data_IF_142455079716
#
_entry.id   IF_142455079716
#
_cell.length_a   1.000
_cell.length_b   1.000
_cell.length_c   1.000
_cell.angle_alpha   90.00
_cell.angle_beta   90.00
_cell.angle_gamma   90.00
#
_symmetry.space_group_name_H-M   'P 1'
#
loop_
_entity.id
_entity.type
_entity.pdbx_description
1 polymer ?
#
# COMPACT_ATOMS: atom_id res chain seq x y z
N UNK A 1 -36.72 -2.55 44.03
CA UNK A 1 -36.34 -1.07 43.02
C UNK A 1 -36.02 -0.90 42.28
N UNK A 2 -37.05 0.13 41.83
CA UNK A 2 -37.08 0.34 39.67
C UNK A 2 -36.04 0.51 38.67
N UNK A 3 -36.29 0.06 37.61
CA UNK A 3 -35.53 0.18 36.54
C UNK A 3 -35.78 1.52 35.97
N UNK A 4 -35.29 2.41 35.30
CA UNK A 4 -36.00 3.40 34.50
C UNK A 4 -36.00 3.04 33.13
N UNK A 5 -36.54 3.61 32.39
CA UNK A 5 -37.13 3.02 31.38
C UNK A 5 -36.58 4.06 30.12
N UNK A 6 -36.70 3.68 28.67
CA UNK A 6 -35.77 4.35 27.42
C UNK A 6 -36.97 6.07 27.25
N UNK A 7 -36.42 6.78 26.65
CA UNK A 7 -36.76 7.67 25.72
C UNK A 7 -36.45 7.54 24.46
N UNK A 8 -37.25 7.61 23.38
CA UNK A 8 -37.49 7.63 22.35
C UNK A 8 -37.12 9.21 21.68
N UNK A 9 -35.68 9.48 20.51
CA UNK A 9 -35.73 10.46 20.36
C UNK A 9 -36.52 10.02 18.63
N UNK A 10 -37.50 11.53 18.27
CA UNK A 10 -38.19 11.44 17.43
C UNK A 10 -37.77 11.54 15.66
N UNK A 11 -38.26 11.01 14.73
CA UNK A 11 -38.01 11.36 13.47
C UNK A 11 -38.83 12.61 13.27
N UNK A 12 -37.54 13.61 12.65
CA UNK A 12 -38.25 14.04 11.75
C UNK A 12 -38.37 14.87 10.47
N UNK A 13 -39.54 14.44 9.79
CA UNK A 13 -39.42 14.91 8.53
C UNK A 13 -39.28 16.11 8.35
N UNK A 14 -38.65 16.62 7.51
CA UNK A 14 -38.93 17.67 6.27
C UNK A 14 -38.95 17.23 4.65
N UNK A 15 -40.32 17.76 4.96
CA UNK A 15 -40.79 17.58 3.08
C UNK A 15 -40.53 18.92 2.47
N UNK A 16 -39.31 18.67 1.51
CA UNK A 16 -39.25 19.90 -0.02
C UNK A 16 -39.59 19.21 -0.86
N UNK A 17 -41.05 19.04 -1.46
CA UNK A 17 -41.39 18.60 -2.89
C UNK A 17 -41.31 19.63 -3.98
N UNK A 18 -40.28 19.41 -4.56
CA UNK A 18 -40.27 20.40 -6.08
C UNK A 18 -40.40 19.08 -6.92
N UNK A 19 -41.59 18.76 -7.19
CA UNK A 19 -42.24 18.12 -8.29
C UNK A 19 -41.79 19.02 -10.02
N UNK A 20 -40.80 18.29 -11.04
CA UNK A 20 -40.39 18.51 -12.29
C UNK A 20 -40.77 17.38 -12.94
N UNK A 21 -41.08 16.78 -14.26
CA UNK A 21 -41.40 15.78 -14.87
C UNK A 21 -40.38 15.97 -16.01
N UNK A 22 -39.13 15.14 -16.29
CA UNK A 22 -38.43 14.82 -17.34
C UNK A 22 -37.98 13.83 -17.67
N UNK A 23 -38.17 12.64 -18.22
CA UNK A 23 -37.25 11.83 -19.24
C UNK A 23 -35.59 11.45 -18.64
N UNK A 24 -35.86 10.55 -18.43
CA UNK A 24 -33.90 9.96 -19.11
C UNK A 24 -33.28 9.07 -17.96
N UNK A 25 -33.48 8.14 -18.13
CA UNK A 25 -32.50 6.82 -17.87
C UNK A 25 -31.33 7.07 -18.57
N UNK A 26 -30.29 7.96 -18.37
CA UNK A 26 -29.75 8.65 -18.95
C UNK A 26 -27.95 8.70 -18.20
N UNK A 27 -28.04 8.48 -16.93
CA UNK A 27 -26.91 8.90 -15.72
C UNK A 27 -25.99 7.67 -15.64
N UNK A 28 -26.90 6.51 -15.60
CA UNK A 28 -26.13 5.51 -15.49
C UNK A 28 -25.42 4.81 -16.91
N UNK A 29 -25.79 5.44 -17.82
CA UNK A 29 -25.46 5.29 -18.95
C UNK A 29 -23.72 5.74 -19.37
N UNK A 30 -23.51 7.12 -18.74
CA UNK A 30 -22.47 7.96 -18.79
C UNK A 30 -21.30 7.38 -18.40
N UNK A 31 -21.48 7.03 -17.31
CA UNK A 31 -20.00 6.22 -16.24
C UNK A 31 -19.83 5.04 -17.22
N UNK A 32 -20.93 4.36 -17.86
CA UNK A 32 -20.42 3.18 -18.54
C UNK A 32 -19.71 3.71 -19.98
N UNK A 33 -20.11 4.42 -20.73
CA UNK A 33 -19.60 4.94 -22.02
C UNK A 33 -18.12 6.25 -21.66
N UNK A 34 -17.66 6.86 -20.48
CA UNK A 34 -16.46 6.54 -20.72
C UNK A 34 -15.38 5.90 -20.18
N UNK A 35 -15.87 4.83 -19.89
CA UNK A 35 -14.63 3.52 -19.51
C UNK A 35 -14.54 2.86 -21.60
N UNK A 36 -15.64 2.86 -21.80
CA UNK A 36 -15.50 2.65 -23.85
C UNK A 36 -15.07 3.40 -24.26
N UNK A 37 -15.29 4.81 -24.17
CA UNK A 37 -14.62 5.65 -25.04
C UNK A 37 -13.08 5.17 -25.30
N UNK A 38 -12.23 4.42 -24.26
CA UNK A 38 -11.31 4.16 -24.82
C UNK A 38 -10.50 2.80 -24.98
N UNK A 39 -11.23 1.71 -24.96
CA UNK A 39 -11.18 0.66 -25.39
C UNK A 39 -11.81 0.04 -27.27
N UNK A 40 -11.16 -1.10 -27.45
CA UNK A 40 -11.57 -1.08 -28.81
C UNK A 40 -12.66 -1.59 -29.00
N UNK A 41 -13.39 -0.62 -30.28
CA UNK A 41 -14.76 -1.03 -30.41
C UNK A 41 -15.19 -2.53 -31.45
N UNK A 42 -15.50 -3.31 -30.45
CA UNK A 42 -15.55 -4.95 -30.80
C UNK A 42 -16.69 -4.92 -32.27
N UNK A 43 -17.63 -3.81 -32.25
CA UNK A 43 -18.24 -4.19 -33.42
C UNK A 43 -18.01 -3.99 -34.49
N UNK A 44 -16.72 -3.56 -34.67
CA UNK A 44 -16.21 -3.52 -35.79
C UNK A 44 -15.63 -4.33 -36.43
N UNK A 45 -14.53 -5.50 -35.43
CA UNK A 45 -13.90 -6.39 -35.78
C UNK A 45 -14.74 -7.92 -35.36
N UNK A 46 -14.19 -8.73 -36.03
CA UNK A 46 -14.81 -10.04 -36.02
C UNK A 46 -13.51 -10.88 -35.72
N UNK A 47 -13.85 -11.30 -34.34
CA UNK A 47 -12.88 -12.34 -33.75
C UNK A 47 -13.18 -13.90 -34.04
N UNK A 48 -11.70 -14.29 -34.34
CA UNK A 48 -11.55 -15.89 -35.54
C UNK A 48 -11.61 -16.53 -34.25
N UNK A 49 -10.57 -16.07 -33.30
CA UNK A 49 -9.74 -16.95 -32.44
C UNK A 49 -9.33 -16.23 -31.26
N UNK A 50 -9.60 -16.58 -29.88
CA UNK A 50 -8.85 -16.36 -28.86
C UNK A 50 -7.36 -17.09 -28.62
N UNK A 51 -7.03 -16.65 -27.76
CA UNK A 51 -5.67 -17.53 -26.81
C UNK A 51 -5.62 -16.86 -25.48
N UNK A 52 -5.34 -17.44 -24.35
CA UNK A 52 -5.17 -17.31 -23.08
C UNK A 52 -3.85 -17.23 -22.39
N UNK A 53 -3.80 -16.23 -21.46
CA UNK A 53 -2.20 -16.35 -21.20
C UNK A 53 -1.78 -15.36 -20.13
N UNK A 54 -0.52 -15.18 -19.28
CA UNK A 54 -0.75 -14.71 -18.12
C UNK A 54 0.64 -13.20 -18.65
N UNK A 55 0.06 -12.26 -17.71
CA UNK A 55 0.80 -11.04 -18.42
C UNK A 55 2.53 -10.86 -18.14
N UNK A 56 2.69 -11.65 -16.51
CA UNK A 56 4.19 -10.77 -16.22
C UNK A 56 4.65 -12.07 -15.85
N UNK A 57 4.20 -13.62 -15.74
CA UNK A 57 5.13 -14.66 -15.57
C UNK A 57 4.43 -16.06 -16.45
N UNK A 58 4.75 -16.53 -16.32
CA UNK A 58 4.69 -17.87 -17.07
C UNK A 58 3.80 -19.34 -16.22
N UNK A 59 4.18 -19.15 -14.64
CA UNK A 59 3.38 -19.73 -13.80
C UNK A 59 2.40 -19.03 -12.88
N UNK A 60 2.13 -19.43 -12.25
CA UNK A 60 0.75 -19.18 -11.23
C UNK A 60 1.00 -19.29 -9.84
N UNK A 61 1.48 -18.44 -8.76
CA UNK A 61 1.67 -18.77 -7.82
C UNK A 61 0.31 -18.73 -6.50
N UNK A 62 0.24 -19.64 -5.93
CA UNK A 62 -0.72 -19.86 -4.85
C UNK A 62 -0.77 -18.31 -3.98
N UNK A 63 0.44 -17.83 -3.58
CA UNK A 63 -0.37 -16.81 -2.40
C UNK A 63 0.30 -15.29 -3.43
N UNK A 64 -0.03 -15.40 -4.77
CA UNK A 64 0.43 -14.12 -5.60
C UNK A 64 -0.58 -13.90 -6.54
N UNK A 65 -1.43 -12.84 -6.30
CA UNK A 65 -2.53 -12.55 -7.41
C UNK A 65 -1.52 -12.22 -8.87
N UNK A 66 -2.26 -12.60 -10.03
CA UNK A 66 -1.99 -12.38 -11.34
C UNK A 66 -2.53 -12.16 -12.46
N UNK A 67 -2.31 -11.13 -13.13
CA UNK A 67 -2.77 -10.28 -14.04
C UNK A 67 -2.88 -11.73 -15.37
N UNK A 68 -4.12 -11.93 -16.32
CA UNK A 68 -4.72 -12.62 -17.31
C UNK A 68 -4.70 -11.77 -18.71
N UNK A 69 -4.56 -12.70 -19.79
CA UNK A 69 -4.90 -11.87 -20.59
C UNK A 69 -5.55 -12.75 -21.64
N UNK A 70 -6.66 -11.78 -22.47
CA UNK A 70 -6.80 -12.60 -23.59
C UNK A 70 -6.50 -12.21 -24.97
N UNK A 71 -5.90 -12.56 -25.62
CA UNK A 71 -5.62 -12.05 -26.99
C UNK A 71 -6.17 -12.82 -27.99
N UNK A 72 -6.51 -12.06 -28.93
CA UNK A 72 -7.67 -12.21 -29.56
C UNK A 72 -6.88 -12.14 -31.15
N UNK A 73 -7.17 -13.03 -32.50
CA UNK A 73 -6.99 -12.48 -33.60
C UNK A 73 -8.33 -12.20 -34.66
N UNK A 74 -8.39 -11.23 -34.74
CA UNK A 74 -9.35 -10.60 -35.26
C UNK A 74 -9.50 -9.51 -36.83
N UNK A 75 -10.67 -9.75 -37.74
CA UNK A 75 -10.59 -9.10 -39.17
C UNK A 75 -11.33 -7.90 -38.71
N UNK A 76 -11.34 -7.02 -39.63
CA UNK A 76 -12.16 -6.01 -39.48
C UNK A 76 -13.53 -5.83 -40.43
N UNK A 77 -14.45 -5.90 -39.70
CA UNK A 77 -16.27 -6.49 -40.76
C UNK A 77 -16.81 -5.48 -41.92
N UNK A 78 -15.97 -4.63 -41.87
CA UNK A 78 -15.94 -3.68 -43.31
C UNK A 78 -14.65 -3.69 -44.40
N UNK A 79 -13.52 -4.12 -43.41
CA UNK A 79 -12.33 -4.06 -44.70
C UNK A 79 -11.57 -5.20 -44.69
N UNK A 80 -11.73 -5.95 -45.88
CA UNK A 80 -11.25 -7.27 -45.96
C UNK A 80 -9.79 -7.57 -45.87
N UNK A 81 -8.77 -6.34 -46.28
CA UNK A 81 -7.32 -6.76 -45.57
C UNK A 81 -7.08 -6.50 -44.20
N UNK A 82 -7.73 -5.72 -43.27
CA UNK A 82 -7.53 -5.26 -42.27
C UNK A 82 -7.49 -6.16 -41.04
N UNK A 83 -6.59 -6.72 -40.11
CA UNK A 83 -6.65 -7.87 -39.07
C UNK A 83 -5.48 -7.33 -38.69
N UNK A 84 -6.28 -7.86 -37.17
CA UNK A 84 -5.03 -7.16 -36.34
C UNK A 84 -5.45 -7.92 -34.70
N UNK A 85 -4.18 -8.38 -34.51
CA UNK A 85 -4.33 -8.82 -33.05
C UNK A 85 -4.58 -7.88 -31.73
N UNK A 86 -5.48 -8.31 -31.16
CA UNK A 86 -6.06 -7.81 -30.20
C UNK A 86 -5.91 -8.03 -28.67
N UNK A 87 -5.52 -7.51 -27.59
CA UNK A 87 -5.39 -7.84 -25.97
C UNK A 87 -6.17 -7.22 -25.15
N UNK A 88 -6.35 -8.01 -24.10
CA UNK A 88 -7.46 -7.01 -23.23
C UNK A 88 -6.29 -6.11 -22.47
N UNK A 89 -6.63 -5.10 -21.67
CA UNK A 89 -5.62 -4.70 -21.30
C UNK A 89 -5.33 -4.99 -20.05
N UNK A 90 -4.25 -4.23 -19.12
CA UNK A 90 -3.03 -4.60 -18.09
C UNK A 90 -3.11 -3.39 -17.01
N UNK A 91 -2.90 -3.25 -15.88
CA UNK A 91 -2.93 -2.58 -14.61
C UNK A 91 -4.39 -2.89 -13.75
N UNK A 92 -5.00 -2.13 -12.82
CA UNK A 92 -6.16 -1.61 -12.34
C UNK A 92 -7.04 -0.48 -13.12
N UNK A 93 -8.14 -0.88 -12.45
CA UNK A 93 -9.36 -0.05 -13.09
C UNK A 93 -9.04 1.41 -13.47
N UNK A 94 -8.15 1.90 -12.36
CA UNK A 94 -7.87 4.12 -12.01
C UNK A 94 -7.00 4.12 -12.81
N UNK A 95 -6.01 3.05 -13.10
CA UNK A 95 -4.63 3.67 -14.23
C UNK A 95 -4.09 2.69 -15.36
N UNK A 96 -5.14 1.80 -15.89
CA UNK A 96 -5.05 1.28 -16.94
C UNK A 96 -5.12 2.27 -18.53
N UNK A 97 -4.01 1.85 -18.99
CA UNK A 97 -3.65 2.54 -20.13
C UNK A 97 -4.78 1.64 -21.33
N UNK A 98 -5.92 1.53 -21.68
CA UNK A 98 -7.24 1.23 -22.14
C UNK A 98 -6.96 1.06 -23.93
N UNK A 99 -6.15 2.19 -24.14
CA UNK A 99 -6.55 2.40 -25.76
C UNK A 99 -5.73 1.49 -26.67
N UNK A 100 -7.16 1.21 -27.31
CA UNK A 100 -6.74 -0.76 -28.40
C UNK A 100 -6.43 -1.08 -27.49
N UNK A 101 -7.28 -1.64 -26.85
CA UNK A 101 -7.46 -2.79 -26.06
C UNK A 101 -8.65 -3.53 -25.74
N UNK A 102 -8.92 -4.44 -25.32
CA UNK A 102 -10.34 -5.35 -25.89
C UNK A 102 -10.53 -4.94 -23.82
N UNK A 103 -11.49 -5.26 -24.04
CA UNK A 103 -12.36 -5.45 -22.26
C UNK A 103 -12.21 -6.66 -21.99
N UNK A 104 -12.04 -6.44 -20.09
CA UNK A 104 -12.69 -8.24 -19.78
C UNK A 104 -13.83 -8.46 -19.61
N UNK A 105 -14.66 -7.50 -19.80
CA UNK A 105 -16.34 -7.59 -20.00
C UNK A 105 -16.53 -8.14 -21.38
N UNK A 106 -16.12 -8.35 -22.39
CA UNK A 106 -16.15 -9.14 -23.59
C UNK A 106 -15.87 -10.73 -23.34
N UNK A 107 -15.48 -11.21 -22.24
CA UNK A 107 -15.37 -12.52 -22.30
C UNK A 107 -16.62 -13.14 -21.02
N UNK A 108 -16.85 -14.49 -21.50
CA UNK A 108 -16.93 -14.63 -20.29
C UNK A 108 -15.74 -15.72 -19.59
N UNK A 109 -15.75 -16.78 -18.19
CA UNK A 109 -14.54 -16.61 -17.52
C UNK A 109 -15.15 -18.50 -16.76
N UNK A 110 -14.73 -19.04 -17.42
CA UNK A 110 -14.86 -20.04 -16.21
C UNK A 110 -13.20 -20.61 -15.65
N UNK A 111 -13.33 -21.13 -14.34
CA UNK A 111 -12.59 -20.88 -13.44
C UNK A 111 -12.19 -22.17 -12.13
N UNK A 112 -11.21 -22.52 -12.18
CA UNK A 112 -10.83 -23.79 -11.03
C UNK A 112 -9.68 -23.36 -10.54
N UNK A 113 -9.49 -23.16 -9.14
CA UNK A 113 -8.50 -23.13 -8.19
C UNK A 113 -8.03 -21.61 -7.47
N UNK A 114 -8.93 -20.74 -8.24
CA UNK A 114 -9.32 -19.09 -7.44
C UNK A 114 -10.34 -18.09 -8.14
N UNK A 115 -10.33 -16.95 -8.14
CA UNK A 115 -11.07 -16.43 -8.49
C UNK A 115 -10.96 -15.06 -9.16
N UNK A 116 -11.26 -14.63 -10.64
CA UNK A 116 -11.03 -13.45 -11.69
C UNK A 116 -12.08 -12.39 -10.68
N UNK A 117 -11.24 -11.08 -10.96
CA UNK A 117 -11.90 -9.72 -11.63
C UNK A 117 -12.23 -9.94 -12.48
N UNK A 118 -13.69 -9.31 -13.01
CA UNK A 118 -13.80 -9.38 -14.21
C UNK A 118 -13.73 -7.88 -14.87
N UNK A 119 -13.43 -6.75 -14.08
CA UNK A 119 -13.02 -5.77 -14.52
C UNK A 119 -11.48 -5.63 -14.73
N UNK A 120 -10.60 -6.12 -13.92
CA UNK A 120 -9.18 -5.98 -14.21
C UNK A 120 -8.43 -6.88 -14.70
N UNK A 121 -9.36 -7.92 -14.59
CA UNK A 121 -8.56 -9.54 -15.52
C UNK A 121 -7.41 -10.07 -14.21
N UNK A 122 -7.62 -9.38 -13.06
CA UNK A 122 -6.80 -9.92 -11.53
C UNK A 122 -7.49 -11.56 -11.56
N UNK A 123 -6.43 -12.36 -11.57
CA UNK A 123 -6.66 -13.81 -10.55
C UNK A 123 -6.14 -13.78 -9.73
N UNK A 124 -7.06 -13.60 -8.38
CA UNK A 124 -6.64 -13.93 -7.24
C UNK A 124 -6.64 -16.32 -7.11
N UNK A 125 -5.75 -16.58 -6.58
CA UNK A 125 -5.76 -17.97 -6.66
C UNK A 125 -6.43 -18.40 -4.81
N UNK A 126 -7.12 -19.68 -5.28
CA UNK A 126 -8.07 -20.01 -4.07
C UNK A 126 -6.63 -19.78 -2.68
N UNK A 127 -6.96 -19.76 -0.89
CA UNK A 127 -6.09 -19.46 -0.30
C UNK A 127 -5.38 -20.52 0.25
N UNK A 128 -6.41 -21.83 0.00
CA UNK A 128 -6.31 -23.03 0.19
C UNK A 128 -4.96 -24.19 -0.86
N UNK A 129 -4.23 -23.97 -0.44
CA UNK A 129 -2.67 -24.30 -1.00
C UNK A 129 -2.91 -25.48 -0.69
N UNK A 130 -3.04 -26.75 -0.43
CA UNK A 130 -3.68 -27.82 -0.11
C UNK A 130 -4.57 -28.17 -1.36
N UNK A 131 -5.94 -27.52 -1.67
CA UNK A 131 -6.63 -27.80 -2.66
C UNK A 131 -6.05 -27.53 -3.89
N UNK A 132 -5.51 -26.58 -4.28
CA UNK A 132 -4.70 -26.09 -5.59
C UNK A 132 -3.20 -26.54 -5.66
N UNK A 133 -2.43 -27.27 -4.83
CA UNK A 133 -1.75 -28.67 -5.32
C UNK A 133 -2.40 -29.78 -5.89
N UNK A 134 -3.18 -30.22 -5.45
CA UNK A 134 -4.05 -31.25 -6.34
C UNK A 134 -4.18 -30.58 -7.38
N UNK A 135 -5.29 -29.89 -7.71
CA UNK A 135 -6.06 -29.19 -8.84
C UNK A 135 -5.41 -28.82 -9.74
N UNK A 136 -4.65 -27.77 -9.51
CA UNK A 136 -3.90 -26.62 -10.18
C UNK A 136 -5.12 -25.58 -10.59
N UNK A 137 -4.98 -25.25 -11.78
CA UNK A 137 -5.35 -24.05 -12.19
C UNK A 137 -5.78 -23.97 -13.29
N UNK A 138 -7.45 -23.78 -13.60
CA UNK A 138 -8.22 -23.94 -15.16
C UNK A 138 -8.72 -22.80 -15.26
N UNK A 139 -8.01 -22.07 -16.27
CA UNK A 139 -8.85 -20.84 -16.36
C UNK A 139 -9.37 -21.12 -18.23
N UNK A 140 -10.83 -20.89 -18.20
CA UNK A 140 -11.36 -21.00 -19.37
C UNK A 140 -12.24 -19.49 -19.50
N UNK A 141 -11.86 -19.15 -21.38
CA UNK A 141 -12.61 -18.05 -21.20
C UNK A 141 -13.43 -17.87 -22.58
N UNK A 142 -14.45 -17.69 -23.17
CA UNK A 142 -15.41 -17.93 -23.80
C UNK A 142 -15.53 -16.36 -24.59
N UNK A 143 -15.71 -15.81 -25.61
CA UNK A 143 -16.37 -14.93 -26.00
C UNK A 143 -17.32 -14.67 -26.23
N UNK A 144 -18.18 -13.63 -25.47
CA UNK A 144 -19.95 -13.39 -25.60
C UNK A 144 -20.73 -13.36 -26.49
N UNK A 145 -19.53 -12.38 -27.61
CA UNK A 145 -20.41 -11.69 -28.76
C UNK A 145 -20.61 -12.52 -30.19
N UNK A 146 -19.76 -13.83 -30.23
CA UNK A 146 -19.86 -14.74 -31.10
C UNK A 146 -19.52 -16.08 -30.69
N UNK A 147 -20.89 -17.38 -30.05
CA UNK A 147 -20.97 -18.61 -30.21
C UNK A 147 -20.41 -19.28 -30.65
N UNK A 148 -19.54 -18.62 -32.09
CA UNK A 148 -18.78 -20.05 -32.85
C UNK A 148 -17.36 -19.55 -32.76
N UNK A 149 -17.41 -18.73 -31.78
CA UNK A 149 -15.50 -18.77 -31.38
C UNK A 149 -15.18 -19.63 -30.40
N UNK A 150 -14.46 -20.92 -30.38
CA UNK A 150 -14.45 -21.67 -29.59
C UNK A 150 -13.83 -21.32 -28.24
N UNK A 151 -14.50 -21.94 -27.65
CA UNK A 151 -13.87 -21.38 -25.91
C UNK A 151 -12.11 -22.18 -25.95
N UNK A 152 -11.44 -20.82 -25.24
CA UNK A 152 -10.40 -21.61 -24.53
C UNK A 152 -9.82 -21.85 -23.85
N UNK A 153 -9.12 -23.13 -23.35
CA UNK A 153 -8.88 -23.47 -21.76
C UNK A 153 -7.54 -23.56 -21.91
N UNK A 154 -6.80 -23.40 -20.07
CA UNK A 154 -5.51 -23.31 -20.22
C UNK A 154 -5.33 -23.88 -18.63
N UNK A 155 -4.84 -25.10 -18.78
CA UNK A 155 -4.43 -25.17 -17.51
C UNK A 155 -3.10 -25.26 -17.29
N UNK A 156 -3.24 -24.68 -15.57
CA UNK A 156 -1.97 -24.17 -15.15
C UNK A 156 -1.45 -25.67 -14.22
N UNK A 157 -0.17 -25.86 -13.86
CA UNK A 157 0.67 -25.95 -12.63
C UNK A 157 0.90 -25.08 -11.87
N UNK A 158 0.55 -25.10 -10.36
CA UNK A 158 0.84 -24.43 -9.74
C UNK A 158 2.82 -23.86 -9.56
N UNK A 159 3.01 -22.74 -9.28
CA UNK A 159 4.39 -22.55 -9.18
C UNK A 159 4.78 -22.17 -7.73
N UNK A 160 5.61 -23.03 -6.75
CA UNK A 160 5.87 -22.42 -5.37
C UNK A 160 7.20 -21.68 -5.01
N UNK A 161 7.65 -21.57 -6.78
CA UNK A 161 8.78 -20.24 -6.75
C UNK A 161 9.02 -19.21 -6.25
N UNK A 162 7.56 -18.56 -5.97
CA UNK A 162 7.61 -17.13 -5.34
C UNK A 162 7.25 -17.11 -3.70
N UNK A 163 6.91 -18.81 -3.12
CA UNK A 163 7.27 -18.35 -1.72
C UNK A 163 8.76 -18.59 -1.54
N UNK A 164 9.52 -17.08 -0.64
CA UNK A 164 10.97 -17.19 -0.42
C UNK A 164 10.70 -17.14 1.36
N UNK A 165 9.75 -16.79 2.21
CA UNK A 165 10.15 -16.66 3.27
C UNK A 165 8.29 -17.38 4.09
N UNK A 166 8.60 -16.96 5.74
CA UNK A 166 7.16 -17.59 6.21
C UNK A 166 7.75 -16.73 7.41
N UNK A 167 6.40 -17.04 8.71
CA UNK A 167 6.35 -16.51 9.71
C UNK A 167 6.22 -14.97 10.00
N UNK A 168 6.58 -14.25 10.44
CA UNK A 168 6.43 -12.82 10.88
C UNK A 168 7.38 -12.23 11.82
N UNK A 169 7.11 -10.88 12.18
CA UNK A 169 8.22 -10.24 12.75
C UNK A 169 7.10 -9.10 13.91
N UNK A 170 8.00 -8.70 14.94
CA UNK A 170 7.15 -7.83 15.58
C UNK A 170 7.03 -6.69 15.32
N UNK A 171 6.56 -5.86 15.56
CA UNK A 171 5.48 -4.78 15.17
C UNK A 171 7.03 -3.12 15.73
N UNK A 172 7.20 -2.84 14.25
CA UNK A 172 7.79 -2.17 14.47
C UNK A 172 7.13 -0.50 15.60
N UNK A 173 8.21 0.27 16.32
CA UNK A 173 8.02 1.16 17.46
C UNK A 173 7.61 2.43 16.42
N UNK A 174 6.88 3.20 16.92
CA UNK A 174 6.41 4.00 16.68
C UNK A 174 7.37 5.62 16.24
N UNK A 175 7.32 6.21 15.30
CA UNK A 175 8.25 7.51 14.97
C UNK A 175 7.72 8.63 15.84
N UNK A 176 8.68 8.97 16.97
CA UNK A 176 8.20 10.20 17.74
C UNK A 176 8.06 11.40 16.65
N UNK A 177 6.98 12.34 17.63
CA UNK A 177 6.21 13.42 17.28
C UNK A 177 7.16 14.40 16.78
N UNK A 178 7.11 15.43 15.80
CA UNK A 178 7.55 16.72 16.05
C UNK A 178 7.54 17.28 16.84
N UNK A 179 8.96 18.52 17.13
CA UNK A 179 8.23 19.53 18.03
C UNK A 179 7.52 20.85 17.05
N UNK A 180 6.73 21.62 18.15
CA UNK A 180 6.53 22.34 17.24
C UNK A 180 7.24 23.80 17.32
N UNK A 181 6.77 24.56 15.92
CA UNK A 181 7.62 25.63 15.73
C UNK A 181 7.20 26.79 16.84
N UNK A 182 8.57 27.52 17.26
CA UNK A 182 8.06 28.67 18.01
C UNK A 182 7.48 29.64 16.96
N UNK A 183 7.14 30.87 17.92
CA UNK A 183 6.36 31.74 17.25
C UNK A 183 6.94 33.04 17.09
N UNK A 184 7.18 33.48 16.22
CA UNK A 184 8.24 34.79 16.03
C UNK A 184 7.59 36.10 16.70
N UNK A 185 8.87 36.91 16.77
CA UNK A 185 8.48 38.22 17.56
C UNK A 185 7.69 39.13 17.01
N UNK A 186 7.27 40.04 18.03
CA UNK A 186 6.24 40.92 17.15
C UNK A 186 7.20 41.98 17.00
N UNK A 187 6.93 43.13 15.75
CA UNK A 187 7.93 44.19 15.15
C UNK A 187 7.38 45.42 16.17
N UNK A 188 8.25 46.23 16.47
CA UNK A 188 9.19 47.08 17.28
C UNK A 188 7.77 48.74 16.98
N UNK A 189 7.31 49.18 17.50
CA UNK A 189 6.11 50.29 16.92
C UNK A 189 7.04 51.36 16.04
N UNK A 190 6.53 51.93 15.18
CA UNK A 190 6.86 53.45 14.68
C UNK A 190 7.09 54.43 15.93
N UNK A 191 7.89 55.06 15.59
CA UNK A 191 8.45 56.76 16.35
C UNK A 191 8.23 57.67 15.22
N UNK A 192 8.37 59.14 15.61
CA UNK A 192 8.58 60.16 14.94
C UNK A 192 9.62 61.01 14.95
N UNK A 193 9.79 61.85 14.42
CA UNK A 193 11.53 62.94 14.49
C UNK A 193 11.48 62.87 16.39
N UNK A 194 10.42 63.55 17.14
CA UNK A 194 10.77 63.23 18.40
C UNK A 194 10.62 62.60 19.33
N UNK A 195 10.00 60.86 18.27
CA UNK A 195 10.25 59.76 19.47
C UNK A 195 10.62 58.71 18.87
N UNK A 196 11.49 57.77 19.91
CA UNK A 196 11.94 56.56 19.57
C UNK A 196 11.32 55.43 18.98
N UNK A 197 11.88 54.50 17.80
CA UNK A 197 11.18 53.45 17.95
C UNK A 197 11.14 52.72 18.80
N UNK A 198 9.71 51.61 19.17
CA UNK A 198 9.92 51.21 19.88
C UNK A 198 11.02 49.42 19.38
N UNK A 199 11.49 48.70 20.71
CA UNK A 199 12.16 47.41 20.19
C UNK A 199 11.16 46.36 19.45
N UNK A 200 12.07 45.77 18.81
CA UNK A 200 11.03 44.23 18.30
C UNK A 200 11.42 43.09 19.35
N UNK A 201 10.03 42.26 19.44
CA UNK A 201 10.33 40.94 20.44
C UNK A 201 11.08 39.89 20.10
N UNK A 202 11.38 39.26 20.76
CA UNK A 202 12.11 38.19 20.39
C UNK A 202 11.23 36.88 20.27
N UNK A 203 11.62 36.66 19.02
CA UNK A 203 10.91 35.00 18.91
C UNK A 203 10.97 34.04 20.20
N UNK A 204 10.39 33.53 19.71
CA UNK A 204 10.31 31.76 21.02
C UNK A 204 11.09 30.57 20.38
N UNK A 205 11.52 29.91 21.47
CA UNK A 205 12.18 29.03 21.38
C UNK A 205 11.30 28.14 20.22
N UNK A 206 11.68 26.65 19.08
CA UNK A 206 11.04 25.49 19.10
C UNK A 206 11.06 24.81 20.28
N UNK A 207 9.80 23.62 20.22
CA UNK A 207 9.56 22.88 21.16
C UNK A 207 10.66 21.77 21.07
N UNK A 208 10.59 20.65 21.81
CA UNK A 208 10.95 19.16 22.38
C UNK A 208 10.41 18.39 21.01
N UNK A 209 11.07 17.76 20.27
CA UNK A 209 10.79 16.33 20.07
C UNK A 209 10.08 15.60 21.03
N UNK A 210 9.20 14.24 20.22
CA UNK A 210 9.11 13.03 21.11
C UNK A 210 10.51 11.74 20.78
N UNK A 211 10.80 11.03 21.30
CA UNK A 211 10.90 10.36 21.88
C UNK A 211 10.21 8.76 20.37
N UNK A 212 11.45 7.65 19.68
CA UNK A 212 10.71 6.85 19.38
C UNK A 212 10.07 6.28 20.14
N UNK A 213 9.02 4.99 19.74
CA UNK A 213 8.90 3.78 20.51
C UNK A 213 9.59 3.04 20.11
N UNK A 214 9.92 1.54 21.52
CA UNK A 214 10.42 0.72 21.09
C UNK A 214 9.94 -0.43 19.87
N UNK A 215 10.79 -1.16 19.43
CA UNK A 215 9.91 -2.51 18.87
C UNK A 215 9.88 -3.37 19.68
N UNK A 216 8.61 -4.16 18.67
CA UNK A 216 7.93 -5.35 19.31
C UNK A 216 8.58 -6.50 19.45
N UNK A 217 8.64 -7.24 20.31
CA UNK A 217 9.45 -8.94 20.42
C UNK A 217 8.80 -9.50 19.11
N UNK A 218 9.95 -10.46 18.87
CA UNK A 218 9.22 -11.26 17.44
C UNK A 218 8.92 -12.55 18.19
N UNK A 219 7.60 -13.25 17.33
CA UNK A 219 6.71 -14.00 17.56
C UNK A 219 7.73 -15.67 18.06
N UNK A 220 6.84 -16.67 19.37
CA UNK A 220 7.05 -17.87 19.26
C UNK A 220 6.67 -18.86 18.61
N UNK A 221 7.18 -19.02 17.51
CA UNK A 221 6.54 -20.36 16.62
C UNK A 221 7.10 -21.41 16.32
N UNK A 222 6.66 -22.84 16.20
CA UNK A 222 7.21 -24.33 16.08
C UNK A 222 6.81 -24.28 14.42
N UNK A 223 7.45 -24.90 14.00
CA UNK A 223 7.17 -25.71 12.64
C UNK A 223 7.27 -26.99 12.17
N UNK A 224 6.65 -27.62 11.45
CA UNK A 224 6.81 -28.80 11.51
C UNK A 224 6.86 -28.99 9.59
N UNK A 225 8.13 -29.84 8.94
CA UNK A 225 8.43 -29.79 8.03
C UNK A 225 8.59 -30.71 7.53
N UNK A 226 8.02 -31.67 6.49
CA UNK A 226 7.92 -32.55 5.40
C UNK A 226 8.07 -32.97 4.00
N UNK A 227 8.68 -33.45 3.43
CA UNK A 227 8.26 -33.78 1.75
C UNK A 227 6.94 -34.42 1.78
N UNK A 228 6.03 -33.96 0.57
CA UNK A 228 5.24 -34.19 0.05
C UNK A 228 5.13 -34.48 -1.34
N UNK A 229 4.67 -35.36 -2.42
CA UNK A 229 4.23 -35.53 -3.51
C UNK A 229 2.53 -35.17 -4.03
N UNK A 230 2.63 -34.34 -4.97
CA UNK A 230 1.33 -33.61 -5.80
C UNK A 230 1.08 -33.95 -6.93
N UNK A 231 0.40 -34.09 -8.19
CA UNK A 231 0.40 -34.46 -9.09
C UNK A 231 1.06 -33.46 -10.37
N UNK A 232 1.53 -32.54 -9.74
CA UNK A 232 2.46 -31.35 -10.46
C UNK A 232 3.84 -31.62 -10.27
N UNK A 233 4.12 -32.12 -8.77
CA UNK A 233 5.64 -31.75 -8.56
C UNK A 233 5.28 -33.45 -7.11
N UNK A 234 7.02 -33.90 -8.12
CA UNK A 234 7.56 -34.83 -7.25
C UNK A 234 7.78 -34.93 -5.83
N UNK A 235 8.53 -33.64 -5.78
CA UNK A 235 9.45 -33.50 -4.26
C UNK A 235 8.88 -31.56 -3.95
N UNK A 236 8.05 -31.43 -2.95
CA UNK A 236 7.87 -30.04 -2.40
C UNK A 236 7.80 -30.48 -0.69
N UNK A 237 8.31 -29.00 -0.08
CA UNK A 237 8.04 -29.07 1.48
C UNK A 237 6.86 -28.72 1.79
N UNK A 238 6.13 -29.34 2.13
CA UNK A 238 5.06 -29.06 3.47
C UNK A 238 5.53 -28.24 4.83
N UNK A 239 5.45 -27.43 4.59
CA UNK A 239 5.79 -26.44 5.95
C UNK A 239 4.69 -25.84 6.86
N UNK A 240 4.02 -26.27 7.78
CA UNK A 240 3.21 -26.04 9.18
C UNK A 240 3.55 -25.00 10.37
N UNK A 241 3.29 -24.01 9.98
CA UNK A 241 3.38 -22.79 11.42
C UNK A 241 2.56 -22.95 11.89
N UNK A 242 2.96 -22.57 13.99
CA UNK A 242 1.86 -22.93 15.08
C UNK A 242 2.43 -21.71 15.94
N UNK A 243 1.62 -21.57 16.70
CA UNK A 243 2.23 -20.36 17.92
C UNK A 243 1.59 -19.28 17.82
N UNK A 244 2.55 -18.32 18.08
CA UNK A 244 1.73 -16.54 18.22
C UNK A 244 0.63 -16.20 16.10
N UNK A 245 1.61 -17.13 15.19
CA UNK A 245 1.66 -17.02 13.77
C UNK A 245 1.18 -18.28 13.34
N UNK A 246 -0.28 -18.23 12.54
CA UNK A 246 -0.28 -19.79 12.10
C UNK A 246 -0.22 -19.58 10.47
N UNK A 247 0.55 -20.88 9.65
CA UNK A 247 0.64 -20.92 8.35
C UNK A 247 0.75 -21.65 7.90
N UNK A 248 -0.03 -22.32 6.48
CA UNK A 248 0.81 -23.26 6.10
C UNK A 248 1.14 -22.95 4.93
N UNK A 249 2.24 -23.62 4.34
CA UNK A 249 2.75 -23.20 2.43
C UNK A 249 3.41 -24.77 2.42
N UNK A 250 3.59 -24.30 0.94
CA UNK A 250 4.22 -25.53 -0.18
C UNK A 250 5.27 -24.62 -0.85
N UNK A 251 6.53 -25.30 -0.73
CA UNK A 251 7.75 -24.62 -2.05
C UNK A 251 8.60 -25.47 -2.14
N UNK A 252 9.27 -25.32 -3.54
CA UNK A 252 10.37 -26.28 -3.60
C UNK A 252 11.84 -25.83 -2.91
N UNK A 253 12.22 -26.85 -2.79
CA UNK A 253 13.75 -26.77 -1.86
C UNK A 253 14.67 -27.04 -2.58
N UNK A 254 14.49 -26.75 -3.87
CA UNK A 254 15.75 -26.24 -4.71
C UNK A 254 16.10 -24.80 -4.37
N UNK A 255 15.22 -23.96 -3.86
CA UNK A 255 15.23 -22.77 -3.31
C UNK A 255 14.80 -22.40 -2.03
N UNK A 256 16.04 -21.90 -1.00
CA UNK A 256 15.90 -22.08 0.33
C UNK A 256 14.58 -20.84 0.86
N UNK A 257 14.09 -20.82 1.71
CA UNK A 257 13.22 -19.94 2.11
C UNK A 257 13.70 -19.90 3.91
N UNK A 258 13.04 -18.55 4.51
CA UNK A 258 13.28 -17.59 5.54
C UNK A 258 12.19 -18.55 6.40
N UNK A 259 12.34 -18.78 7.50
CA UNK A 259 11.35 -18.65 8.25
C UNK A 259 11.70 -17.90 9.39
N UNK A 260 11.03 -16.47 9.64
CA UNK A 260 11.18 -15.46 10.41
C UNK A 260 10.61 -15.59 11.67
N UNK A 261 11.26 -15.01 12.88
CA UNK A 261 10.40 -14.81 13.72
C UNK A 261 11.23 -13.62 14.70
N UNK A 262 11.72 -12.09 14.08
CA UNK A 262 12.68 -11.16 13.86
C UNK A 262 11.51 -10.31 15.45
N UNK A 263 12.49 -9.46 15.32
CA UNK A 263 12.05 -8.36 16.66
C UNK A 263 11.47 -7.41 15.61
N UNK A 264 10.98 -6.56 15.96
CA UNK A 264 10.46 -5.18 15.35
C UNK A 264 11.09 -4.33 15.71
N UNK A 265 11.32 -3.22 14.55
CA UNK A 265 12.81 -2.29 14.56
C UNK A 265 12.07 -0.97 15.68
N UNK A 266 12.95 -0.29 16.50
CA UNK A 266 12.90 0.82 17.26
C UNK A 266 11.86 1.88 16.06
N UNK A 267 11.35 2.65 16.67
CA UNK A 267 10.76 4.10 15.94
C UNK A 267 12.07 5.15 16.12
N UNK A 268 12.07 6.06 14.82
CA UNK A 268 12.71 7.01 14.70
C UNK A 268 12.52 8.08 16.13
N UNK A 269 13.35 8.80 16.48
CA UNK A 269 12.63 9.74 17.16
C UNK A 269 12.35 11.23 16.34
N UNK A 270 11.69 11.92 17.11
CA UNK A 270 11.05 13.05 16.55
C UNK A 270 12.06 14.24 15.59
N UNK A 271 11.48 14.99 15.00
CA UNK A 271 12.84 16.20 14.48
C UNK A 271 12.37 17.35 15.62
N UNK A 272 13.09 17.92 15.74
CA UNK A 272 12.70 19.61 17.10
C UNK A 272 12.62 20.54 16.12
N UNK A 273 11.25 21.27 16.62
CA UNK A 273 10.54 22.67 16.25
C UNK A 273 11.31 23.46 15.89
N UNK A 274 11.51 24.66 14.70
CA UNK A 274 12.27 25.19 14.47
C UNK A 274 11.94 26.73 15.33
N UNK A 275 13.40 27.49 15.79
CA UNK A 275 12.72 28.58 16.17
C UNK A 275 12.22 29.79 15.74
N UNK A 276 11.35 30.56 16.43
CA UNK A 276 10.90 31.97 15.81
C UNK A 276 11.35 32.94 15.38
N UNK A 277 11.36 33.84 14.38
CA UNK A 277 12.24 34.77 13.84
C UNK A 277 11.76 36.13 15.23
N UNK A 278 13.08 36.68 15.20
CA UNK A 278 12.69 37.95 16.10
C UNK A 278 12.53 39.28 15.39
N UNK A 279 11.24 39.98 15.64
CA UNK A 279 10.69 41.01 15.17
C UNK A 279 11.51 42.16 14.90
N UNK A 280 11.51 43.28 14.24
CA UNK A 280 11.96 43.69 13.71
C UNK A 280 11.98 45.14 14.75
N UNK A 281 12.90 46.15 15.09
CA UNK A 281 12.88 47.29 15.91
C UNK A 281 11.60 48.47 14.40
N UNK A 282 10.93 49.06 15.07
CA UNK A 282 10.66 50.40 14.84
C UNK A 282 11.46 51.81 14.50
N UNK A 283 11.57 52.43 13.52
CA UNK A 283 11.89 53.49 12.90
C UNK A 283 11.52 54.77 13.68
N UNK A 284 12.44 55.49 14.24
CA UNK A 284 12.08 56.46 14.99
C UNK A 284 13.80 57.51 14.85
N UNK A 285 13.41 58.95 15.72
CA UNK A 285 14.29 59.67 16.09
C UNK A 285 15.79 59.01 16.52
N UNK A 286 15.46 58.06 17.14
CA UNK A 286 16.13 56.74 17.35
C UNK A 286 15.45 55.76 16.94
N UNK A 287 16.36 54.90 16.00
CA UNK A 287 15.27 53.63 16.07
C UNK A 287 15.57 52.33 16.57
N UNK A 288 14.78 51.89 16.55
CA UNK A 288 14.37 50.67 17.88
C UNK A 288 15.63 49.36 17.60
N UNK A 289 15.70 48.41 18.59
CA UNK A 289 16.75 46.97 18.50
C UNK A 289 15.32 46.09 17.87
N UNK A 290 16.24 45.32 16.66
CA UNK A 290 15.60 44.34 16.67
C UNK A 290 15.72 43.43 17.78
N UNK A 291 14.83 42.08 17.66
CA UNK A 291 14.70 41.83 18.41
C UNK A 291 15.28 40.26 18.09
N UNK A 292 15.73 39.64 19.14
CA UNK A 292 16.53 37.91 19.07
C UNK A 292 15.48 36.62 18.01
N UNK A 293 16.41 35.82 17.32
CA UNK A 293 15.28 34.94 17.27
C UNK A 293 15.92 33.76 18.20
N UNK A 294 14.74 33.00 18.43
CA UNK A 294 14.33 31.89 19.52
C UNK A 294 15.39 30.66 19.19
N UNK A 295 15.59 29.97 19.75
CA UNK A 295 16.63 28.58 19.86
C UNK A 295 15.59 27.57 19.19
N UNK A 296 16.25 26.71 18.09
CA UNK A 296 15.31 25.10 17.79
C UNK A 296 15.16 24.80 18.46
N UNK A 297 13.90 23.56 18.73
CA UNK A 297 14.03 23.10 19.39
C UNK A 297 14.48 21.38 19.47
N UNK A 298 15.07 20.50 19.91
CA UNK A 298 16.12 19.63 20.26
C UNK A 298 15.42 18.30 19.27
N UNK A 299 15.96 17.46 18.72
CA UNK A 299 15.15 16.03 18.81
C UNK A 299 14.99 15.58 19.25
N UNK A 300 14.34 14.09 19.31
CA UNK A 300 14.10 12.81 19.74
C UNK A 300 14.90 12.11 19.90
N UNK A 301 15.16 10.86 20.76
CA UNK A 301 15.79 10.12 20.66
C UNK A 301 15.40 8.89 20.13
N UNK A 302 15.96 7.54 19.28
CA UNK A 302 15.55 6.83 18.45
C UNK A 302 15.49 5.95 19.74
N UNK A 303 14.80 4.62 19.71
CA UNK A 303 13.91 3.91 20.71
C UNK A 303 15.46 2.59 20.12
N UNK A 304 14.58 1.43 21.10
CA UNK A 304 15.40 0.01 20.61
C UNK A 304 14.65 -0.82 19.90
N UNK A 305 16.00 -1.99 19.20
CA UNK A 305 14.79 -2.54 18.48
C UNK A 305 14.35 -3.53 19.45
N UNK A 306 13.22 -4.01 19.33
CA UNK A 306 12.60 -5.11 19.92
C UNK A 306 13.36 -6.68 19.65
N UNK A 307 13.40 -7.52 21.01
CA UNK A 307 14.14 -8.61 21.27
C UNK A 307 13.31 -10.06 19.91
N UNK A 308 14.20 -10.50 19.47
CA UNK A 308 13.81 -11.76 18.50
C UNK A 308 12.61 -12.76 19.53
N UNK A 309 12.39 -13.59 18.79
CA UNK A 309 11.20 -14.42 18.97
C UNK A 309 11.85 -15.60 19.40
N UNK A 310 11.61 -16.98 18.98
CA UNK A 310 12.09 -18.16 19.23
C UNK A 310 11.35 -19.29 17.72
N UNK A 311 11.95 -19.96 17.35
CA UNK A 311 11.81 -20.37 16.14
C UNK A 311 11.89 -21.99 16.94
N UNK A 312 11.26 -22.96 16.94
CA UNK A 312 11.37 -24.47 16.64
C UNK A 312 11.04 -25.25 15.10
N UNK A 313 11.90 -25.39 14.70
CA UNK A 313 12.06 -26.21 13.15
C UNK A 313 11.73 -28.02 13.73
N UNK A 314 10.90 -28.49 13.49
CA UNK A 314 10.46 -29.92 13.71
C UNK A 314 10.78 -30.53 12.22
N UNK A 315 11.84 -31.51 12.04
CA UNK A 315 11.56 -31.87 10.42
C UNK A 315 11.31 -33.46 10.33
N UNK A 316 11.13 -34.15 9.20
CA UNK A 316 11.49 -35.32 8.83
C UNK A 316 12.51 -35.81 8.90
N UNK A 317 12.75 -37.08 9.97
CA UNK A 317 13.93 -37.27 9.72
C UNK A 317 14.81 -37.79 8.42
N UNK A 318 13.35 -38.49 7.48
CA UNK A 318 13.47 -39.07 6.47
C UNK A 318 14.78 -38.21 5.40
N UNK A 319 14.39 -36.72 5.20
CA UNK A 319 14.78 -35.51 4.64
C UNK A 319 15.90 -34.59 5.52
N UNK A 320 16.68 -35.00 5.66
CA UNK A 320 17.68 -34.34 6.49
C UNK A 320 18.27 -32.97 6.02
N UNK A 321 17.98 -32.65 4.35
CA UNK A 321 18.23 -31.74 4.25
C UNK A 321 17.26 -30.26 4.42
N UNK A 322 16.42 -30.55 4.91
CA UNK A 322 15.19 -29.88 5.19
C UNK A 322 16.20 -28.56 6.35
N UNK A 323 16.83 -29.05 6.95
CA UNK A 323 17.43 -28.36 8.31
C UNK A 323 18.20 -27.56 7.45
N UNK A 324 18.75 -27.25 6.15
CA UNK A 324 19.63 -26.52 5.32
C UNK A 324 18.67 -25.46 4.31
N UNK A 325 17.69 -26.08 4.09
CA UNK A 325 16.47 -25.19 3.06
C UNK A 325 15.99 -24.33 3.92
N UNK A 326 15.72 -24.62 5.33
CA UNK A 326 14.53 -23.62 5.60
C UNK A 326 16.03 -22.56 6.70
N UNK A 327 16.09 -21.44 6.00
CA UNK A 327 17.03 -20.76 7.14
C UNK A 327 15.88 -20.15 8.32
N UNK A 328 16.60 -20.17 9.58
CA UNK A 328 15.90 -19.74 10.68
C UNK A 328 16.10 -17.74 11.31
N UNK A 329 15.36 -17.57 10.98
CA UNK A 329 15.98 -15.74 11.66
C UNK A 329 15.12 -15.56 12.60
N UNK A 330 15.60 -15.69 13.81
CA UNK A 330 14.95 -14.95 14.97
C UNK A 330 15.87 -13.84 15.52
N UNK A 331 16.13 -12.79 14.59
CA UNK A 331 16.87 -11.53 15.45
C UNK A 331 16.58 -10.63 15.97
N UNK A 332 17.17 -10.12 17.04
CA UNK A 332 16.26 -8.73 17.18
C UNK A 332 16.00 -7.51 15.74
N UNK A 333 15.42 -6.76 16.12
CA UNK A 333 14.88 -5.22 15.64
C UNK A 333 16.03 -4.67 15.66
N UNK A 334 16.15 -4.06 14.69
CA UNK A 334 17.19 -2.58 14.55
C UNK A 334 16.36 -1.28 15.22
N UNK A 335 17.80 -0.72 16.25
CA UNK A 335 17.20 0.33 16.86
C UNK A 335 16.71 1.52 15.71
N UNK A 336 16.15 2.48 16.48
CA UNK A 336 15.44 3.86 15.76
C UNK A 336 16.72 4.79 15.34
N UNK A 337 16.91 5.61 14.57
CA UNK A 337 17.83 6.77 14.82
C UNK A 337 16.99 7.92 16.07
N UNK A 338 18.39 8.56 16.14
CA UNK A 338 17.60 9.99 16.43
C UNK A 338 17.45 11.15 15.28
N UNK A 339 16.71 11.47 16.30
CA UNK A 339 15.89 13.01 15.28
C UNK A 339 16.54 13.92 15.36
N UNK A 340 16.71 15.20 14.46
CA UNK A 340 17.36 15.96 13.92
C UNK A 340 17.09 17.13 15.13
N UNK A 341 17.49 18.05 15.43
CA UNK A 341 17.53 19.06 16.26
C UNK A 341 17.02 20.28 14.71
N UNK A 342 15.91 21.20 15.60
CA UNK A 342 15.53 21.92 14.65
C UNK A 342 15.80 23.51 14.91
N UNK A 343 16.10 24.17 13.42
CA UNK A 343 17.22 25.22 13.17
C UNK A 343 16.88 26.37 14.28
N UNK A 344 17.57 27.33 14.69
CA UNK A 344 17.64 28.52 14.97
C UNK A 344 16.43 29.41 14.17
N UNK A 345 15.78 30.38 14.77
CA UNK A 345 15.14 31.18 14.28
C UNK A 345 16.52 32.51 14.24
N UNK A 346 16.10 33.61 13.40
CA UNK A 346 16.61 34.65 12.63
C UNK A 346 16.72 35.84 13.67
N UNK A 347 17.65 36.72 13.99
CA UNK A 347 17.48 37.77 14.48
C UNK A 347 16.79 39.09 13.84
N UNK A 348 15.78 39.95 14.66
CA UNK A 348 15.13 40.67 13.77
C UNK A 348 15.63 41.95 13.46
N UNK A 349 15.63 42.76 11.99
CA UNK A 349 16.40 44.34 11.74
C UNK A 349 16.21 45.31 12.95
N UNK A 350 17.34 46.12 12.76
CA UNK A 350 17.15 47.35 13.49
C UNK A 350 16.20 47.56 12.88
N UNK A 351 15.50 49.03 13.81
CA UNK A 351 15.19 49.84 13.09
C UNK A 351 15.62 51.34 12.81
N UNK A 352 14.94 51.91 11.90
CA UNK A 352 16.03 53.20 11.50
C UNK A 352 16.14 54.63 12.17
N UNK A 353 17.14 55.02 12.24
CA UNK A 353 17.16 56.83 12.81
C UNK A 353 16.11 57.59 11.80
N UNK A 354 15.28 58.58 11.65
CA UNK A 354 14.86 59.31 11.00
C UNK A 354 14.74 60.59 11.35
N UNK A 355 15.81 61.00 12.36
CA UNK A 355 16.22 62.54 13.03
C UNK A 355 17.46 62.78 12.39
N UNK A 356 17.31 64.13 11.52
CA UNK A 356 18.67 64.63 11.21
C UNK A 356 19.37 65.36 12.48
#
# INVERSE_FOLDING_TARGET
>A
MTLPRSTQLTCGLLALALFTPSTGCGLITLAVNAAKKNTVDMDRWQVKKISLGLREQDAICPRAPVQIAVFADADHKKRKDKSKKLETWKGDAAGANRIGKMGFEEFEFTLSGGELDPKTGVFVPNPDLLATAVSGFSIAAKYKRDAKVETTKVDYAPSYACITWAGSAGMSGPTGEMGPSGNSGAAGQGGDSSKAGGDGGSGTGGGLAGNGGDGGPGPNIVAYATIVKTPHHDHLVLLQVTGDVTDTLLFDPKQPIVLSAKGGSGGSGGTGGAGGAGGSGGSGYVGGRGGNGGPGGQGGNGANGGAGGSIRLVYDAAYPELATVIALDASGGSAGSAGSPGPGGYAGSAGSAIGE
#
